data_IF_623810247285
#
_entry.id   IF_623810247285
#
_cell.length_a   1.000
_cell.length_b   1.000
_cell.length_c   1.000
_cell.angle_alpha   90.00
_cell.angle_beta   90.00
_cell.angle_gamma   90.00
#
_symmetry.space_group_name_H-M   'P 1'
#
loop_
_entity.id
_entity.type
_entity.pdbx_description
1 polymer ?
#
# COMPACT_ATOMS: atom_id res chain seq x y z
N UNK A 1 4.59 -5.48 -19.77
CA UNK A 1 5.09 -6.28 -18.84
C UNK A 1 6.27 -6.60 -18.73
N UNK A 2 7.37 -6.59 -17.73
CA UNK A 2 8.62 -7.05 -17.39
C UNK A 2 8.68 -7.98 -16.98
N UNK A 3 9.36 -9.26 -17.28
CA UNK A 3 9.43 -10.47 -16.83
C UNK A 3 10.37 -10.99 -16.27
N UNK A 4 10.94 -11.76 -14.80
CA UNK A 4 12.22 -12.53 -14.34
C UNK A 4 11.76 -13.78 -14.84
N UNK A 5 12.76 -14.79 -15.32
CA UNK A 5 13.20 -16.15 -15.22
C UNK A 5 13.02 -16.33 -14.06
N UNK A 6 12.87 -16.97 -13.34
CA UNK A 6 13.45 -17.81 -11.97
C UNK A 6 14.41 -17.70 -11.09
N UNK A 7 15.58 -17.72 -12.43
CA UNK A 7 17.14 -17.53 -12.21
C UNK A 7 17.36 -16.00 -11.66
N UNK A 8 16.71 -15.07 -12.86
CA UNK A 8 16.70 -13.72 -12.39
C UNK A 8 15.59 -13.41 -10.86
N UNK A 9 14.54 -13.62 -11.10
CA UNK A 9 14.16 -13.74 -9.52
C UNK A 9 14.84 -14.14 -8.66
N UNK A 10 15.62 -15.02 -8.14
CA UNK A 10 16.35 -15.81 -7.06
C UNK A 10 17.98 -14.46 -7.12
N UNK A 11 17.91 -14.19 -8.06
CA UNK A 11 19.41 -13.58 -8.15
C UNK A 11 18.81 -11.83 -7.27
N UNK A 12 17.95 -11.48 -7.71
CA UNK A 12 17.04 -10.02 -7.48
C UNK A 12 16.93 -10.06 -6.26
N UNK A 13 16.21 -11.57 -5.26
CA UNK A 13 15.92 -11.37 -4.42
C UNK A 13 16.56 -11.35 -3.37
N UNK A 14 17.92 -12.29 -3.99
CA UNK A 14 19.28 -12.45 -3.02
C UNK A 14 19.77 -11.04 -3.24
N UNK A 15 20.14 -10.44 -4.33
CA UNK A 15 21.14 -9.06 -3.91
C UNK A 15 20.04 -8.00 -3.21
N UNK A 16 18.27 -7.98 -2.95
CA UNK A 16 18.34 -7.04 -1.93
C UNK A 16 18.66 -7.72 -0.77
N UNK A 17 18.32 -8.42 -0.55
CA UNK A 17 18.99 -9.52 0.71
C UNK A 17 20.87 -8.86 1.19
N UNK A 18 21.70 -8.67 0.02
CA UNK A 18 22.68 -8.44 0.06
C UNK A 18 23.43 -7.02 0.44
N UNK A 19 21.79 -6.22 0.04
CA UNK A 19 22.16 -5.02 0.50
C UNK A 19 21.48 -4.10 1.53
N UNK A 20 20.82 -4.69 2.12
CA UNK A 20 20.06 -4.60 3.16
C UNK A 20 21.05 -4.17 4.46
N UNK A 21 22.23 -4.75 4.48
CA UNK A 21 22.82 -4.63 5.94
C UNK A 21 23.89 -3.05 5.52
N UNK A 22 24.05 -2.29 4.18
CA UNK A 22 24.68 -1.62 3.98
C UNK A 22 23.79 -0.42 3.50
N UNK A 23 23.85 0.17 4.21
CA UNK A 23 23.63 1.99 4.40
C UNK A 23 23.60 2.79 3.28
N UNK A 24 25.03 2.75 2.89
CA UNK A 24 25.36 3.60 1.69
C UNK A 24 24.79 3.29 0.46
N UNK A 25 24.68 1.74 0.39
CA UNK A 25 24.35 1.16 -0.77
C UNK A 25 22.75 1.57 -1.11
N UNK A 26 21.96 1.28 -0.03
CA UNK A 26 20.55 1.39 0.39
C UNK A 26 19.88 3.03 0.08
N UNK A 27 20.68 4.00 0.52
CA UNK A 27 21.04 5.27 0.37
C UNK A 27 20.76 6.14 -1.07
N UNK A 28 21.83 5.22 -2.10
CA UNK A 28 21.52 5.57 -3.52
C UNK A 28 20.45 4.38 -4.20
N UNK A 29 20.17 3.13 -3.62
CA UNK A 29 18.87 2.49 -4.15
C UNK A 29 17.62 2.91 -3.96
N UNK A 30 17.54 3.39 -3.16
CA UNK A 30 16.45 4.06 -3.01
C UNK A 30 16.33 5.73 -2.42
N UNK A 31 15.83 6.36 -3.95
CA UNK A 31 15.15 7.85 -4.13
C UNK A 31 13.99 7.65 -3.16
N UNK A 32 13.60 8.59 -2.04
CA UNK A 32 12.49 8.38 -1.13
C UNK A 32 10.93 9.25 -1.68
N UNK A 33 11.55 9.74 -3.28
CA UNK A 33 10.56 10.12 -3.83
C UNK A 33 10.21 9.68 -5.41
N UNK A 34 10.65 8.50 -5.28
CA UNK A 34 10.24 7.37 -6.48
C UNK A 34 9.02 6.00 -5.97
N UNK A 35 8.44 6.11 -7.25
CA UNK A 35 7.45 4.65 -7.09
C UNK A 35 7.58 3.93 -8.11
N UNK A 36 6.46 2.49 -7.56
CA UNK A 36 6.41 1.62 -9.41
C UNK A 36 5.19 1.52 -9.54
N UNK A 37 5.02 1.38 -11.40
CA UNK A 37 4.36 1.72 -11.81
C UNK A 37 3.89 -0.45 -12.49
N UNK A 38 2.47 -0.10 -11.93
CA UNK A 38 1.90 -1.76 -11.92
C UNK A 38 1.07 -1.40 -13.43
N UNK A 39 0.85 -2.33 -14.36
CA UNK A 39 -0.05 -2.39 -15.08
C UNK A 39 -1.53 -3.21 -15.26
N UNK A 40 -2.51 -2.65 -15.45
CA UNK A 40 -3.63 -3.39 -15.33
C UNK A 40 -3.05 -5.43 -15.82
N UNK A 41 -1.87 -5.44 -16.83
CA UNK A 41 -1.68 -6.75 -17.38
C UNK A 41 -1.10 -7.40 -16.32
N UNK A 42 -0.18 -6.66 -15.52
CA UNK A 42 0.42 -7.21 -14.26
C UNK A 42 -0.29 -7.54 -13.07
N UNK A 43 -1.78 -7.03 -12.77
CA UNK A 43 -2.42 -7.43 -11.62
C UNK A 43 -3.59 -8.51 -12.40
N UNK A 44 -3.81 -8.32 -13.77
CA UNK A 44 -4.86 -9.76 -14.17
C UNK A 44 -3.71 -10.63 -14.26
N UNK A 45 -2.35 -10.59 -14.38
CA UNK A 45 -1.37 -12.06 -14.03
C UNK A 45 -1.49 -12.66 -12.77
N UNK A 46 -1.07 -11.81 -11.66
CA UNK A 46 -1.49 -11.71 -10.04
C UNK A 46 -2.84 -12.87 -10.00
N UNK A 47 -4.14 -12.09 -10.40
CA UNK A 47 -5.19 -12.29 -10.15
C UNK A 47 -5.53 -13.96 -10.73
N UNK A 48 -4.77 -14.07 -11.75
CA UNK A 48 -4.82 -15.42 -12.41
C UNK A 48 -4.30 -16.50 -11.81
N UNK A 49 -3.32 -16.32 -11.20
CA UNK A 49 -2.31 -17.26 -11.06
C UNK A 49 -2.45 -17.46 -9.50
N UNK A 50 -2.89 -16.30 -8.39
CA UNK A 50 -3.29 -16.57 -6.91
C UNK A 50 -4.11 -17.52 -6.42
N UNK A 51 -3.88 -17.95 -5.44
CA UNK A 51 -4.98 -19.08 -5.10
C UNK A 51 -5.48 -19.01 -3.41
N UNK A 52 -4.79 -17.67 -2.95
CA UNK A 52 -4.90 -17.01 -1.29
C UNK A 52 -5.30 -15.77 -1.36
N UNK A 53 -5.67 -15.79 -0.25
CA UNK A 53 -6.69 -14.27 0.44
C UNK A 53 -5.43 -13.10 0.22
N UNK A 54 -4.08 -13.29 0.27
CA UNK A 54 -4.01 -12.41 -0.03
C UNK A 54 -2.48 -12.54 -1.14
N UNK A 55 -2.15 -11.61 -1.91
CA UNK A 55 -0.81 -11.33 -2.89
C UNK A 55 0.10 -11.19 -2.30
N UNK A 56 1.68 -11.67 -2.84
CA UNK A 56 2.90 -11.27 -2.19
C UNK A 56 3.42 -10.29 -2.92
N UNK A 57 3.96 -9.24 -2.74
CA UNK A 57 5.15 -8.53 -3.60
C UNK A 57 6.01 -8.48 -3.21
N UNK A 58 7.40 -9.14 -3.61
CA UNK A 58 8.67 -9.21 -2.93
C UNK A 58 9.66 -8.10 -3.54
N UNK A 59 10.87 -7.69 -2.86
CA UNK A 59 12.06 -6.41 -3.24
C UNK A 59 13.04 -7.28 -3.32
N UNK A 60 13.44 -7.21 -4.93
CA UNK A 60 15.01 -7.12 -5.64
C UNK A 60 15.29 -6.07 -6.04
N UNK A 61 17.17 -6.14 -6.37
CA UNK A 61 17.70 -5.51 -6.99
C UNK A 61 18.08 -6.28 -8.13
N UNK A 62 17.56 -5.59 -9.45
CA UNK A 62 18.10 -5.44 -10.52
C UNK A 62 18.99 -4.52 -11.55
N UNK A 63 19.68 -4.68 -12.32
CA UNK A 63 20.40 -3.70 -12.86
C UNK A 63 20.89 -2.40 -11.88
N UNK A 64 21.06 -2.60 -11.06
CA UNK A 64 21.48 -1.21 -9.90
C UNK A 64 19.72 -0.61 -9.42
N UNK A 65 19.37 -1.44 -9.69
CA UNK A 65 17.97 -1.14 -9.35
C UNK A 65 16.91 -1.35 -8.82
N UNK A 66 16.30 -0.98 -7.37
CA UNK A 66 15.34 -1.87 -6.84
C UNK A 66 13.76 -1.84 -7.10
N UNK A 67 13.89 -3.37 -7.71
CA UNK A 67 12.67 -4.02 -8.23
C UNK A 67 11.18 -4.47 -6.97
N UNK A 68 10.27 -4.35 -7.52
CA UNK A 68 8.99 -4.69 -6.93
C UNK A 68 8.23 -5.87 -7.85
N UNK A 69 8.65 -7.17 -7.21
CA UNK A 69 8.33 -8.53 -7.89
C UNK A 69 7.24 -9.12 -7.20
N UNK A 70 6.57 -9.50 -8.14
CA UNK A 70 4.77 -9.95 -7.95
C UNK A 70 4.97 -11.75 -8.37
N UNK A 71 4.73 -12.15 -6.66
CA UNK A 71 4.35 -13.40 -6.51
C UNK A 71 3.07 -14.06 -5.99
N UNK A 72 3.14 -14.83 -6.94
CA UNK A 72 1.52 -15.78 -6.56
C UNK A 72 1.93 -16.70 -5.56
N UNK A 73 0.76 -16.76 -4.84
CA UNK A 73 0.84 -17.39 -3.30
C UNK A 73 -0.01 -18.36 -4.32
N UNK A 74 -0.02 -19.99 -3.40
CA UNK A 74 -0.77 -21.40 -3.46
C UNK A 74 -1.85 -21.16 -2.45
N UNK A 75 -2.65 -22.24 -2.18
CA UNK A 75 -4.11 -22.51 -1.55
C UNK A 75 -3.55 -22.28 -0.09
N UNK A 76 -2.29 -22.66 0.43
CA UNK A 76 -1.86 -22.58 1.42
C UNK A 76 -1.02 -21.20 1.94
N UNK A 77 -1.05 -20.01 1.23
CA UNK A 77 -0.31 -19.05 1.45
C UNK A 77 1.31 -19.24 0.99
N UNK A 78 1.75 -20.05 0.45
CA UNK A 78 3.04 -20.18 -0.21
C UNK A 78 2.94 -20.19 -1.40
N UNK A 79 4.45 -19.20 -1.53
CA UNK A 79 4.85 -18.45 -3.23
C UNK A 79 4.81 -19.69 -3.68
N UNK A 80 3.96 -19.77 -4.53
CA UNK A 80 3.83 -20.37 -6.03
C UNK A 80 5.01 -20.45 -7.10
N UNK A 81 5.50 -21.06 -7.69
CA UNK A 81 6.37 -21.72 -8.57
C UNK A 81 6.01 -21.37 -9.76
N UNK A 82 6.44 -20.64 -10.98
CA UNK A 82 6.09 -20.19 -11.78
C UNK A 82 6.69 -20.18 -12.99
N UNK A 83 6.90 -19.41 -14.11
CA UNK A 83 7.54 -19.83 -15.23
C UNK A 83 8.06 -18.20 -15.10
N UNK A 84 7.85 -17.18 -15.11
CA UNK A 84 7.82 -15.85 -15.24
C UNK A 84 7.30 -15.66 -14.62
N UNK A 85 8.13 -14.46 -13.63
CA UNK A 85 7.78 -13.28 -12.55
C UNK A 85 7.46 -12.24 -12.82
N UNK A 86 6.45 -11.05 -13.34
CA UNK A 86 6.52 -10.04 -13.35
C UNK A 86 6.87 -9.22 -12.79
N UNK A 87 7.52 -7.80 -12.62
CA UNK A 87 8.10 -6.74 -12.06
C UNK A 87 7.98 -5.43 -12.73
N UNK A 88 8.19 -4.44 -11.59
CA UNK A 88 7.98 -2.74 -11.69
C UNK A 88 9.55 -2.69 -11.04
N UNK A 89 10.28 -1.66 -11.98
CA UNK A 89 11.47 -0.62 -11.38
C UNK A 89 10.90 0.32 -10.54
N UNK A 90 11.82 0.49 -9.48
CA UNK A 90 11.36 2.02 -8.52
C UNK A 90 11.75 2.95 -9.90
N UNK A 91 11.25 3.79 -9.97
CA UNK A 91 10.97 5.26 -11.25
C UNK A 91 11.09 6.39 -10.40
N UNK A 92 11.37 7.45 -11.22
CA UNK A 92 10.28 8.66 -10.95
C UNK A 92 9.31 8.60 -11.38
N UNK A 93 8.45 9.66 -11.10
CA UNK A 93 7.12 10.04 -11.24
C UNK A 93 7.35 10.70 -12.66
N UNK A 94 6.27 10.31 -13.78
CA UNK A 94 6.40 10.98 -15.02
C UNK A 94 5.80 12.41 -14.98
N UNK A 95 4.94 12.54 -13.94
CA UNK A 95 4.01 13.58 -13.62
C UNK A 95 3.58 13.49 -12.21
N UNK A 96 3.03 14.53 -12.11
CA UNK A 96 1.77 15.33 -10.82
C UNK A 96 0.90 14.28 -10.47
N UNK A 97 0.76 13.22 -9.58
CA UNK A 97 -0.40 12.30 -8.77
C UNK A 97 -1.21 13.01 -8.21
N UNK A 98 -2.58 13.24 -8.57
CA UNK A 98 -3.61 13.85 -8.61
C UNK A 98 -4.25 12.44 -7.60
N UNK A 99 -5.19 12.57 -6.32
CA UNK A 99 -5.69 11.91 -5.77
C UNK A 99 -6.95 12.64 -5.42
N UNK A 100 -8.14 11.73 -5.85
CA UNK A 100 -9.33 12.35 -5.81
C UNK A 100 -9.74 10.88 -4.64
N UNK A 101 -11.12 11.66 -3.21
CA UNK A 101 -11.70 10.53 -2.67
C UNK A 101 -13.22 11.50 -2.57
N UNK A 102 -13.95 10.81 -2.94
CA UNK A 102 -15.48 11.57 -2.93
C UNK A 102 -16.64 10.63 -1.38
N UNK A 103 -16.81 11.02 -0.81
CA UNK A 103 -17.79 10.65 0.49
C UNK A 103 -18.85 11.75 0.09
N UNK A 104 -20.06 10.80 -0.07
CA UNK A 104 -21.63 11.00 0.26
C UNK A 104 -21.79 10.88 2.29
N UNK A 105 -21.99 11.86 2.69
CA UNK A 105 -22.59 11.61 3.71
C UNK A 105 -24.28 11.76 4.17
N UNK A 106 -24.73 10.67 4.62
CA UNK A 106 -26.02 11.13 5.73
C UNK A 106 -26.22 11.51 6.74
N UNK A 107 -27.00 13.03 7.07
CA UNK A 107 -27.14 13.55 8.29
C UNK A 107 -28.15 12.84 8.71
N UNK A 108 -28.18 12.24 9.46
CA UNK A 108 -29.55 11.38 10.69
C UNK A 108 -29.79 12.56 11.35
N UNK A 109 -30.61 13.18 11.12
CA UNK A 109 -31.52 14.51 12.20
C UNK A 109 -32.35 13.47 12.65
N UNK A 110 -31.83 13.30 14.30
CA UNK A 110 -33.06 12.26 14.94
C UNK A 110 -33.44 13.68 15.93
N UNK A 111 -34.71 13.66 15.77
CA UNK A 111 -35.58 14.26 17.17
C UNK A 111 -36.33 13.69 17.54
N UNK A 112 -36.43 13.54 18.35
CA UNK A 112 -37.55 13.27 19.88
C UNK A 112 -38.16 14.16 20.00
N UNK A 113 -39.89 14.29 20.13
CA UNK A 113 -40.42 14.42 20.87
C UNK A 113 -41.40 13.87 22.03
N UNK A 114 -41.82 14.87 22.64
CA UNK A 114 -42.60 14.56 23.84
C UNK A 114 -43.69 13.69 23.81
N UNK A 115 -44.20 13.23 24.78
CA UNK A 115 -46.00 13.02 24.79
C UNK A 115 -46.85 14.05 24.17
N UNK A 116 -46.07 15.22 24.34
CA UNK A 116 -47.04 16.58 24.99
C UNK A 116 -46.87 17.42 23.52
N UNK A 117 -45.96 16.91 22.71
CA UNK A 117 -44.94 17.70 21.65
C UNK A 117 -44.21 18.74 21.18
N UNK A 118 -44.02 18.89 23.10
CA UNK A 118 -42.44 19.81 23.24
C UNK A 118 -41.46 19.15 22.84
N UNK A 119 -40.54 19.64 22.31
CA UNK A 119 -38.93 19.54 22.55
C UNK A 119 -38.56 19.65 23.94
N UNK A 120 -38.22 17.49 24.04
CA UNK A 120 -37.12 17.74 24.98
C UNK A 120 -35.85 18.43 25.09
N UNK A 121 -35.53 19.21 25.41
CA UNK A 121 -34.26 20.10 25.03
C UNK A 121 -33.89 20.35 26.60
N UNK A 122 -32.55 19.61 27.30
CA UNK A 122 -31.97 20.41 28.68
C UNK A 122 -31.46 19.04 29.25
N UNK A 123 -30.39 18.36 29.55
CA UNK A 123 -29.45 18.86 29.90
C UNK A 123 -28.34 18.11 29.25
N UNK A 124 -26.84 19.42 29.04
CA UNK A 124 -25.63 18.47 28.95
C UNK A 124 -25.19 17.12 28.59
N UNK A 125 -25.44 16.77 27.05
CA UNK A 125 -24.52 16.33 26.40
C UNK A 125 -24.04 17.01 25.12
N UNK A 126 -24.15 18.54 24.98
CA UNK A 126 -24.04 18.63 23.56
C UNK A 126 -23.15 17.99 22.59
N UNK A 127 -23.49 16.79 22.21
CA UNK A 127 -22.85 16.56 20.74
C UNK A 127 -22.68 17.33 19.82
N UNK A 128 -21.88 18.41 20.01
CA UNK A 128 -21.79 19.42 19.21
C UNK A 128 -21.12 17.97 17.73
N UNK A 129 -21.40 18.63 16.87
CA UNK A 129 -20.40 17.70 15.62
C UNK A 129 -19.22 18.01 16.19
N UNK A 130 -18.52 17.73 16.98
CA UNK A 130 -17.19 17.36 17.37
C UNK A 130 -16.90 16.22 15.47
N UNK A 131 -16.08 17.88 14.29
CA UNK A 131 -16.07 17.37 13.49
C UNK A 131 -15.09 17.04 13.19
N UNK A 132 -15.07 15.37 13.79
CA UNK A 132 -13.75 14.18 14.33
C UNK A 132 -14.90 13.88 12.33
N UNK A 133 -14.50 14.52 11.29
CA UNK A 133 -14.67 13.95 10.21
C UNK A 133 -13.53 12.64 10.17
N UNK A 134 -14.34 11.09 10.34
CA UNK A 134 -13.35 10.38 10.16
C UNK A 134 -11.91 10.26 9.26
N UNK A 135 -10.71 10.63 9.89
CA UNK A 135 -9.42 11.01 8.82
C UNK A 135 -9.34 10.33 7.80
N UNK A 136 -9.96 10.35 6.26
CA UNK A 136 -10.20 9.71 5.20
C UNK A 136 -8.73 9.05 5.06
N UNK A 137 -8.84 7.89 4.37
CA UNK A 137 -7.97 6.57 4.00
C UNK A 137 -6.93 7.32 2.73
N UNK A 138 -7.27 8.19 2.09
CA UNK A 138 -6.76 9.10 1.29
C UNK A 138 -5.72 10.10 2.43
N UNK A 139 -6.33 10.98 3.11
CA UNK A 139 -5.26 11.44 3.90
C UNK A 139 -4.51 10.64 5.05
N UNK A 140 -4.69 9.55 5.00
CA UNK A 140 -3.78 8.60 5.86
C UNK A 140 -2.51 8.40 4.97
N UNK A 141 -3.08 7.63 3.73
CA UNK A 141 -2.03 7.38 2.83
C UNK A 141 -1.43 8.53 2.37
N UNK A 142 -1.47 9.64 2.66
CA UNK A 142 -0.88 10.96 1.69
C UNK A 142 0.08 11.40 2.49
N UNK A 143 -0.39 11.47 4.12
CA UNK A 143 0.42 11.43 5.57
C UNK A 143 1.56 10.26 5.41
N UNK A 144 1.38 9.35 5.53
CA UNK A 144 1.97 7.81 5.24
C UNK A 144 3.63 8.04 3.68
N UNK A 145 3.14 8.69 3.04
CA UNK A 145 3.83 8.94 1.82
C UNK A 145 4.84 10.21 2.29
N UNK A 146 3.98 11.27 2.63
CA UNK A 146 4.74 12.38 3.38
C UNK A 146 6.11 12.31 3.89
N UNK A 147 5.52 11.20 4.88
CA UNK A 147 6.47 10.56 6.08
C UNK A 147 7.44 9.82 5.96
N UNK A 148 7.28 8.67 5.07
CA UNK A 148 8.22 8.05 4.03
C UNK A 148 9.51 9.11 3.36
N UNK A 149 8.94 10.32 2.54
CA UNK A 149 9.54 10.86 1.75
C UNK A 149 10.74 11.66 2.75
N UNK A 150 10.35 12.34 4.17
CA UNK A 150 11.16 13.00 5.07
C UNK A 150 12.26 11.95 5.85
N UNK A 151 11.54 11.18 5.91
CA UNK A 151 12.28 10.04 6.91
C UNK A 151 12.54 9.01 7.07
N UNK A 152 12.46 8.20 5.68
CA UNK A 152 12.50 7.01 5.20
C UNK A 152 14.42 6.92 5.21
N UNK A 153 15.09 7.54 4.24
CA UNK A 153 16.41 7.48 4.49
C UNK A 153 17.08 7.43 6.14
N UNK A 154 16.25 8.00 7.41
CA UNK A 154 16.27 8.47 8.53
C UNK A 154 16.10 6.48 8.78
N UNK A 155 14.58 6.18 8.56
CA UNK A 155 14.89 5.06 9.14
C UNK A 155 15.53 3.65 8.53
N UNK A 156 16.33 3.80 7.15
CA UNK A 156 17.09 2.72 6.36
C UNK A 156 18.56 2.79 7.61
N UNK A 157 19.46 4.62 7.74
CA UNK A 157 20.20 4.14 8.72
C UNK A 157 20.18 4.01 9.82
N UNK A 158 18.74 4.21 10.76
CA UNK A 158 18.73 3.37 12.04
C UNK A 158 18.86 1.84 11.92
N UNK A 159 18.03 1.02 11.16
CA UNK A 159 17.70 -0.16 10.89
C UNK A 159 19.38 -0.20 10.37
N UNK A 160 20.30 -0.26 9.28
CA UNK A 160 21.44 -0.63 9.44
C UNK A 160 22.54 -0.40 10.50
N UNK A 161 22.33 0.80 11.02
CA UNK A 161 23.20 1.07 12.35
C UNK A 161 22.79 0.30 13.84
N UNK A 162 21.64 0.15 14.14
CA UNK A 162 21.43 -0.63 15.13
C UNK A 162 21.20 -2.20 15.00
N UNK A 163 20.68 -2.56 13.60
CA UNK A 163 20.23 -4.04 13.16
C UNK A 163 20.67 -4.48 12.36
N UNK A 164 21.89 -3.95 11.38
CA UNK A 164 22.59 -4.81 10.35
C UNK A 164 22.00 -4.87 9.58
N UNK A 165 20.71 -4.29 9.12
CA UNK A 165 19.81 -4.29 8.14
C UNK A 165 18.65 -5.87 7.94
N UNK A 166 18.72 -6.07 8.94
CA UNK A 166 18.23 -7.56 9.65
C UNK A 166 16.74 -7.05 9.36
N UNK A 167 15.98 -6.45 10.03
CA UNK A 167 14.70 -5.80 9.88
C UNK A 167 14.14 -5.24 8.85
N UNK A 168 14.99 -4.65 7.67
CA UNK A 168 14.61 -4.45 6.39
C UNK A 168 13.51 -5.54 5.80
N UNK A 169 12.49 -4.89 5.20
CA UNK A 169 11.71 -5.83 4.82
C UNK A 169 12.26 -6.29 3.38
N UNK A 170 11.75 -7.83 3.26
CA UNK A 170 11.79 -8.34 2.13
C UNK A 170 10.81 -8.55 1.11
N UNK A 171 9.55 -8.91 2.00
CA UNK A 171 8.48 -8.56 0.50
C UNK A 171 7.12 -8.49 2.03
N UNK A 172 5.99 -8.03 1.04
CA UNK A 172 4.74 -7.07 1.91
C UNK A 172 3.60 -8.38 0.90
N UNK A 173 2.99 -8.54 2.14
CA UNK A 173 1.30 -8.67 1.54
C UNK A 173 0.05 -7.85 1.68
N UNK A 174 -0.65 -8.32 0.43
CA UNK A 174 -1.50 -7.04 0.30
C UNK A 174 -3.01 -7.82 0.27
N UNK A 175 -3.78 -7.73 0.49
CA UNK A 175 -4.93 -8.49 0.81
C UNK A 175 -5.81 -8.21 -1.07
N UNK A 176 -6.01 -9.73 -1.24
CA UNK A 176 -6.68 -9.53 -2.85
C UNK A 176 -7.94 -8.76 -3.22
N UNK A 177 -8.34 -8.79 -2.26
CA UNK A 177 -10.07 -7.58 -2.50
C UNK A 177 -9.08 -6.47 -2.61
N UNK A 178 -8.34 -5.67 -2.42
CA UNK A 178 -7.93 -4.55 -2.74
C UNK A 178 -7.16 -4.08 -4.33
N UNK A 179 -6.65 -5.51 -4.77
CA UNK A 179 -6.20 -5.19 -6.17
C UNK A 179 -7.53 -5.36 -6.89
N UNK A 180 -8.57 -5.53 -6.49
CA UNK A 180 -10.13 -5.91 -7.05
C UNK A 180 -10.83 -4.84 -6.68
N UNK A 181 -10.47 -3.56 -7.34
CA UNK A 181 -11.72 -2.53 -6.92
C UNK A 181 -12.73 -2.97 -7.95
N UNK A 182 -13.70 -2.61 -7.99
CA UNK A 182 -15.65 -3.15 -8.08
C UNK A 182 -15.54 -2.50 -9.60
N UNK A 183 -15.15 -1.46 -9.86
CA UNK A 183 -15.30 0.07 -10.60
C UNK A 183 -14.56 -0.67 -11.97
N UNK A 184 -15.37 -0.49 -13.09
CA UNK A 184 -15.19 -0.65 -14.61
C UNK A 184 -14.15 0.25 -15.01
N UNK A 185 -13.59 0.29 -15.80
CA UNK A 185 -12.39 1.39 -16.38
C UNK A 185 -11.33 1.85 -15.35
N UNK A 186 -10.65 0.33 -14.61
CA UNK A 186 -9.38 0.37 -14.20
C UNK A 186 -8.04 0.17 -14.96
N UNK A 187 -7.21 1.02 -14.87
CA UNK A 187 -5.76 1.39 -15.66
C UNK A 187 -5.11 0.50 -15.21
N UNK A 188 -3.80 1.15 -14.30
CA UNK A 188 -2.67 1.02 -13.69
C UNK A 188 -2.90 1.39 -12.12
N UNK A 189 -2.05 0.72 -11.57
CA UNK A 189 -1.43 1.14 -10.38
C UNK A 189 -0.11 2.00 -10.16
N UNK A 190 0.00 2.76 -9.35
CA UNK A 190 0.53 3.73 -9.10
C UNK A 190 1.08 3.09 -7.43
N UNK A 191 2.67 2.57 -6.86
CA UNK A 191 2.84 1.68 -5.69
C UNK A 191 3.35 2.75 -5.17
N UNK A 192 3.90 3.48 -3.97
CA UNK A 192 4.57 3.96 -3.71
C UNK A 192 4.81 3.85 -1.98
N UNK A 193 6.00 4.27 -1.45
CA UNK A 193 6.90 3.80 -0.03
C UNK A 193 6.13 4.65 0.69
N UNK A 194 4.97 4.12 1.80
CA UNK A 194 4.85 5.02 2.70
C UNK A 194 5.66 4.46 4.85
N UNK A 195 5.51 5.27 5.88
CA UNK A 195 5.67 5.03 7.01
C UNK A 195 4.85 5.10 7.66
N UNK A 196 4.40 3.55 8.63
CA UNK A 196 3.07 3.46 9.51
C UNK A 196 3.50 3.54 10.90
N UNK A 197 3.10 3.67 11.48
CA UNK A 197 3.57 3.65 12.89
C UNK A 197 2.77 2.29 13.11
N UNK A 198 3.38 1.45 14.27
CA UNK A 198 2.78 0.15 14.48
C UNK A 198 2.73 0.21 16.19
N UNK A 199 1.81 0.35 16.51
CA UNK A 199 1.38 0.08 17.72
C UNK A 199 2.13 -1.74 18.92
N UNK A 200 1.94 -2.27 17.90
CA UNK A 200 2.06 -3.63 18.26
C UNK A 200 3.75 -3.91 18.40
N UNK A 201 4.67 -3.59 17.45
CA UNK A 201 6.15 -3.41 17.09
C UNK A 201 6.53 -2.37 17.75
N UNK A 202 5.65 -1.27 18.40
CA UNK A 202 6.14 -0.05 18.68
C UNK A 202 7.42 0.67 17.87
N UNK A 203 7.34 1.08 16.44
CA UNK A 203 7.57 1.50 15.97
C UNK A 203 7.31 1.96 14.02
N UNK A 204 7.87 2.37 13.73
CA UNK A 204 7.67 3.09 12.53
C UNK A 204 8.13 1.80 11.64
N UNK A 205 6.95 1.18 10.20
CA UNK A 205 7.11 0.48 9.43
C UNK A 205 7.03 1.00 8.06
N UNK A 206 8.36 0.35 7.12
CA UNK A 206 7.23 0.73 5.82
C UNK A 206 6.14 -0.43 5.85
N UNK A 207 5.40 0.83 4.44
CA UNK A 207 4.58 0.17 3.68
C UNK A 207 4.44 0.44 2.49
N UNK A 208 4.07 -0.23 1.48
CA UNK A 208 3.49 0.14 0.27
C UNK A 208 2.17 0.40 0.02
N UNK A 209 2.30 0.96 -0.57
CA UNK A 209 0.78 2.14 -0.59
C UNK A 209 0.50 1.69 -1.96
N UNK A 210 -1.09 1.36 -2.57
CA UNK A 210 -1.61 0.93 -3.90
C UNK A 210 -2.32 2.21 -4.11
N UNK A 211 -1.89 2.56 -5.36
CA UNK A 211 -2.97 4.24 -5.92
C UNK A 211 -3.70 3.82 -7.08
N UNK A 212 -4.51 3.75 -7.62
CA UNK A 212 -5.62 2.88 -8.45
C UNK A 212 -5.92 4.28 -9.32
N UNK A 213 -5.71 4.22 -10.84
CA UNK A 213 -5.95 4.92 -11.95
C UNK A 213 -6.88 4.26 -12.52
N UNK A 214 -7.98 4.81 -13.04
CA UNK A 214 -8.74 5.00 -14.12
C UNK A 214 -8.93 5.87 -15.08
N UNK A 215 -9.43 5.16 -16.35
CA UNK A 215 -9.68 6.02 -17.39
C UNK A 215 -10.92 6.69 -17.07
N UNK A 216 -11.07 7.70 -17.28
CA UNK A 216 -12.31 9.00 -17.56
C UNK A 216 -13.60 7.89 -17.11
N UNK A 217 -14.29 7.99 -16.03
CA UNK A 217 -15.65 8.02 -15.87
C UNK A 217 -16.16 9.07 -15.55
N UNK A 218 -17.30 9.88 -16.63
CA UNK A 218 -18.37 10.21 -16.89
C UNK A 218 -19.19 9.65 -16.17
N UNK A 219 -19.91 10.71 -15.19
CA UNK A 219 -21.41 10.42 -14.62
C UNK A 219 -22.12 8.49 -15.30
N UNK A 220 -21.75 8.03 -13.48
CA UNK A 220 -23.07 7.35 -14.13
C UNK A 220 -22.99 6.48 -12.32
N UNK A 221 -24.00 6.84 -11.73
CA UNK A 221 -24.33 6.40 -10.45
C UNK A 221 -24.14 5.29 -9.69
N UNK A 222 -23.88 4.99 -8.41
CA UNK A 222 -24.08 4.61 -7.47
C UNK A 222 -22.68 4.73 -6.55
N UNK A 223 -23.30 4.20 -4.78
CA UNK A 223 -22.98 4.85 -4.20
C UNK A 223 -21.62 3.46 -3.19
N UNK A 224 -20.37 4.15 -4.04
CA UNK A 224 -19.57 3.31 -2.86
C UNK A 224 -18.26 4.59 -2.41
N UNK A 225 -17.78 4.43 -1.45
CA UNK A 225 -16.38 5.28 -1.16
C UNK A 225 -15.45 4.81 -1.89
N UNK A 226 -15.37 5.97 -2.98
CA UNK A 226 -14.30 5.58 -4.04
C UNK A 226 -12.49 6.52 -3.47
N UNK A 227 -12.25 5.75 -2.64
CA UNK A 227 -10.20 6.08 -2.54
C UNK A 227 -9.67 5.42 -3.47
N UNK A 228 -8.78 6.31 -3.97
CA UNK A 228 -7.78 6.09 -4.50
C UNK A 228 -6.60 5.53 -3.86
N UNK A 229 -6.73 5.11 -2.78
CA UNK A 229 -5.49 4.97 -1.69
C UNK A 229 -5.81 3.83 -0.96
N UNK A 230 -4.98 2.68 -1.06
CA UNK A 230 -5.25 1.89 0.21
C UNK A 230 -4.13 1.11 0.92
N UNK A 231 -3.40 1.61 2.20
CA UNK A 231 -2.51 1.19 2.51
C UNK A 231 -2.46 -0.11 3.52
N UNK A 232 -2.32 -0.92 2.84
CA UNK A 232 -2.75 -2.82 3.38
C UNK A 232 -1.24 -3.21 3.22
N UNK A 233 0.15 -3.10 3.29
CA UNK A 233 1.09 -3.88 2.74
C UNK A 233 1.53 -4.33 4.32
N UNK A 234 1.59 -5.31 5.01
CA UNK A 234 1.81 -5.66 6.23
C UNK A 234 3.12 -6.30 5.78
N UNK A 235 4.42 -5.61 6.67
CA UNK A 235 5.61 -6.10 6.50
C UNK A 235 5.70 -7.19 7.25
N UNK A 236 6.39 -8.59 6.52
CA UNK A 236 6.75 -9.64 7.21
C UNK A 236 7.67 -9.32 8.27
N UNK A 237 7.83 -9.66 9.62
CA UNK A 237 8.96 -9.74 10.09
C UNK A 237 9.20 -11.89 10.24
N UNK A 238 10.20 -11.48 10.66
CA UNK A 238 11.37 -12.78 10.70
C UNK A 238 10.35 -14.03 11.26
N UNK A 239 8.99 -13.72 11.79
CA UNK A 239 8.68 -14.42 12.66
C UNK A 239 7.07 -14.98 11.69
N UNK A 240 6.93 -15.33 10.23
CA UNK A 240 6.06 -15.39 10.04
C UNK A 240 5.68 -16.70 9.62
N UNK A 241 4.92 -17.16 10.88
CA UNK A 241 4.97 -18.77 10.11
C UNK A 241 3.65 -18.95 9.41
N UNK A 242 4.30 -19.15 8.04
CA UNK A 242 3.41 -19.43 6.95
C UNK A 242 3.14 -21.05 7.10
#
# INVERSE_FOLDING_TARGET
MNNFTREQYDLAVTEWTNCCSNFSTLQNLIPTNYVFNLSLEDINWLKSKNQYKDFCVEMGVYNNQVVLILAALDGSGHRKDVEEYPYAALTELSGDLRLVETQEYTVIKNAVLSKDLRKIDNDSDMFFPVANKPLMEQDKAVDAIELWRNEGVSWFFYECSEYEGTRIFKKFYVPADNLTPPKAGLNSFVCSFGLKYSDIYQRMLPTIIFISFYDDLSNDGSIETISNTYDWSQPCPPFCQI
#
